data_IF_799105950189
#
_entry.id   IF_799105950189
#
_cell.length_a   1.000
_cell.length_b   1.000
_cell.length_c   1.000
_cell.angle_alpha   90.00
_cell.angle_beta   90.00
_cell.angle_gamma   90.00
#
_symmetry.space_group_name_H-M   'P 1'
#
loop_
_entity.id
_entity.type
_entity.pdbx_description
1 polymer ?
#
# COMPACT_ATOMS: atom_id res chain seq x y z
N UNK A 1 -19.02 11.03 1.16
CA UNK A 1 -19.81 10.58 0.13
C UNK A 1 -21.02 10.94 -0.41
N UNK A 2 -21.76 11.31 -0.04
CA UNK A 2 -22.89 12.05 0.08
C UNK A 2 -22.72 13.18 -1.40
N UNK A 3 -21.56 14.08 -0.83
CA UNK A 3 -21.45 15.34 -1.63
C UNK A 3 -20.80 15.27 -3.07
N UNK A 4 -20.32 13.99 -3.28
CA UNK A 4 -19.54 13.86 -4.75
C UNK A 4 -19.94 13.44 -5.65
N UNK A 5 -19.95 13.35 -7.28
CA UNK A 5 -20.41 13.54 -7.96
C UNK A 5 -20.50 11.90 -8.11
N UNK A 6 -21.44 11.31 -8.69
CA UNK A 6 -20.99 9.53 -8.95
C UNK A 6 -21.33 9.51 -10.26
N UNK A 7 -20.84 10.08 -11.31
CA UNK A 7 -21.24 9.44 -12.71
C UNK A 7 -20.14 7.73 -13.08
N UNK A 8 -20.90 7.25 -13.74
CA UNK A 8 -20.59 5.33 -13.99
C UNK A 8 -18.90 5.28 -13.96
N UNK A 9 -18.39 6.39 -14.53
CA UNK A 9 -17.01 5.83 -14.47
C UNK A 9 -16.17 5.98 -12.93
N UNK A 10 -16.69 7.14 -12.02
CA UNK A 10 -16.41 7.02 -10.91
C UNK A 10 -17.16 6.20 -10.19
N UNK A 11 -18.18 5.85 -10.46
CA UNK A 11 -18.97 4.11 -9.86
C UNK A 11 -17.80 3.11 -10.16
N UNK A 12 -17.31 3.10 -10.95
CA UNK A 12 -16.44 1.99 -11.38
C UNK A 12 -15.16 2.09 -10.48
N UNK A 13 -14.39 3.61 -10.34
CA UNK A 13 -13.42 3.74 -9.14
C UNK A 13 -13.73 3.38 -7.87
N UNK A 14 -14.60 3.44 -7.61
CA UNK A 14 -15.44 3.14 -6.14
C UNK A 14 -15.38 1.71 -6.22
N UNK A 15 -15.61 0.77 -7.20
CA UNK A 15 -16.54 -0.53 -7.05
C UNK A 15 -14.51 -0.73 -7.32
N UNK A 16 -13.54 -0.57 -7.67
CA UNK A 16 -12.33 -0.62 -7.94
C UNK A 16 -11.52 -0.46 -6.77
N UNK A 17 -11.56 0.35 -5.76
CA UNK A 17 -11.50 0.66 -4.34
C UNK A 17 -11.64 -0.70 -3.48
N UNK A 18 -12.49 -0.89 -3.80
CA UNK A 18 -13.60 -2.06 -2.94
C UNK A 18 -12.70 -3.44 -3.32
N UNK A 19 -12.54 -3.91 -4.87
CA UNK A 19 -11.84 -5.26 -5.10
C UNK A 19 -10.92 -5.04 -4.71
N UNK A 20 -10.05 -3.57 -4.83
CA UNK A 20 -8.67 -4.02 -4.27
C UNK A 20 -8.50 -4.06 -2.91
N UNK A 21 -9.33 -3.57 -2.20
CA UNK A 21 -9.43 -4.01 -0.19
C UNK A 21 -9.70 -5.48 -0.47
N UNK A 22 -10.59 -6.18 -1.10
CA UNK A 22 -10.71 -7.84 -0.80
C UNK A 22 -9.73 -8.49 -1.46
N UNK A 23 -8.86 -8.21 -2.77
CA UNK A 23 -8.11 -8.60 -3.38
C UNK A 23 -6.98 -8.49 -2.11
N UNK A 24 -6.44 -7.54 -1.60
CA UNK A 24 -5.36 -7.07 -0.40
C UNK A 24 -5.95 -8.48 0.50
N UNK A 25 -6.69 -8.64 0.75
CA UNK A 25 -6.63 -9.36 1.71
C UNK A 25 -7.02 -10.72 1.44
N UNK A 26 -7.52 -10.92 0.08
CA UNK A 26 -7.75 -12.29 -0.19
C UNK A 26 -6.09 -13.16 -0.22
N UNK A 27 -5.25 -12.04 -0.96
CA UNK A 27 -3.67 -12.52 -0.74
C UNK A 27 -3.03 -12.69 0.29
N UNK A 28 -3.59 -12.33 1.52
CA UNK A 28 -3.09 -11.89 2.76
C UNK A 28 -2.05 -11.03 3.05
N UNK A 29 -2.10 -10.12 2.33
CA UNK A 29 -1.29 -8.21 2.07
C UNK A 29 -1.51 -7.57 3.29
N UNK A 30 -3.46 -8.05 3.48
CA UNK A 30 -3.77 -7.04 4.64
C UNK A 30 -4.46 -8.25 5.44
N UNK A 31 -5.10 -8.06 6.60
CA UNK A 31 -5.80 -8.65 7.42
C UNK A 31 -7.15 -7.65 8.10
N UNK A 32 -7.24 -8.02 9.45
CA UNK A 32 -8.31 -7.13 9.79
C UNK A 32 -8.03 -5.70 9.47
N UNK A 33 -6.35 -5.77 9.54
CA UNK A 33 -5.99 -4.29 9.55
C UNK A 33 -5.35 -3.84 8.16
N UNK A 34 -4.81 -2.91 8.20
CA UNK A 34 -4.05 -2.51 6.88
C UNK A 34 -5.69 -1.83 5.88
N UNK A 35 -5.09 -1.09 4.73
CA UNK A 35 -6.04 0.46 4.15
C UNK A 35 -5.13 0.39 2.92
N UNK A 36 -6.65 0.49 1.63
CA UNK A 36 -6.25 1.59 0.30
C UNK A 36 -6.58 2.76 0.58
N UNK A 37 -6.24 3.35 -0.46
CA UNK A 37 -6.88 4.46 -0.90
C UNK A 37 -6.79 4.99 -2.06
N UNK A 38 -7.57 5.84 -2.78
CA UNK A 38 -7.49 6.33 -4.10
C UNK A 38 -7.51 8.54 -3.65
N UNK A 39 -6.96 9.00 -4.93
CA UNK A 39 -7.04 10.26 -5.51
C UNK A 39 -8.13 10.27 -6.22
N UNK A 40 -9.14 11.47 -5.64
CA UNK A 40 -10.28 11.45 -6.31
C UNK A 40 -10.16 12.27 -7.53
N UNK A 41 -10.41 11.78 -8.79
CA UNK A 41 -9.66 12.61 -10.08
C UNK A 41 -10.42 13.82 -10.23
N UNK A 42 -11.54 14.21 -9.81
CA UNK A 42 -12.48 15.58 -9.92
C UNK A 42 -12.10 16.49 -9.31
N UNK A 43 -11.30 16.28 -8.40
CA UNK A 43 -10.91 17.54 -6.95
C UNK A 43 -9.74 16.39 -6.48
N UNK A 44 -8.61 17.06 -7.03
CA UNK A 44 -7.14 16.33 -6.31
C UNK A 44 -6.78 16.56 -4.81
N UNK A 45 -7.46 17.80 -4.05
CA UNK A 45 -7.07 17.69 -2.80
C UNK A 45 -8.23 16.84 -1.62
N UNK A 46 -8.75 15.77 -2.76
CA UNK A 46 -9.59 15.12 -2.11
C UNK A 46 -9.40 13.43 -2.33
N UNK A 47 -9.20 12.79 -1.23
CA UNK A 47 -9.03 11.30 -1.45
C UNK A 47 -9.91 10.38 -0.70
N UNK A 48 -10.36 9.08 -1.62
CA UNK A 48 -11.31 8.09 -0.86
C UNK A 48 -10.49 6.78 -0.54
N UNK A 49 -11.15 6.42 0.89
CA UNK A 49 -11.04 5.28 1.58
C UNK A 49 -11.50 4.33 2.49
N UNK A 50 -11.87 3.62 2.76
CA UNK A 50 -12.81 3.26 3.61
C UNK A 50 -12.63 3.58 5.19
N UNK A 51 -14.01 3.70 5.77
CA UNK A 51 -14.02 4.19 7.06
C UNK A 51 -13.67 3.01 8.04
N UNK A 52 -13.38 2.84 9.25
CA UNK A 52 -13.08 2.03 10.09
C UNK A 52 -13.34 0.89 10.39
N UNK A 53 -13.47 -0.06 9.30
CA UNK A 53 -13.93 -1.74 9.04
C UNK A 53 -12.68 -2.52 8.04
N UNK A 54 -12.70 -3.62 8.51
CA UNK A 54 -12.05 -4.46 8.11
C UNK A 54 -11.83 -4.47 6.28
N UNK A 55 -10.82 -4.68 5.90
CA UNK A 55 -10.57 -4.74 4.12
C UNK A 55 -11.64 -5.57 3.66
N UNK A 56 -12.20 -6.71 4.29
CA UNK A 56 -12.97 -7.79 3.64
C UNK A 56 -14.38 -7.26 3.60
N UNK A 57 -14.85 -6.77 4.72
CA UNK A 57 -15.75 -6.05 5.10
C UNK A 57 -16.15 -4.75 4.41
N UNK A 58 -15.71 -4.35 3.24
CA UNK A 58 -15.79 -3.03 2.79
C UNK A 58 -16.99 -3.82 0.98
N UNK A 59 -18.13 -3.33 1.77
CA UNK A 59 -19.22 -3.77 0.79
C UNK A 59 -19.78 -3.04 -0.48
N UNK A 60 -19.80 -1.58 0.04
CA UNK A 60 -20.67 -0.71 -0.95
C UNK A 60 -19.72 0.36 -0.40
N UNK A 61 -20.39 1.21 -1.57
CA UNK A 61 -19.70 2.70 -1.42
C UNK A 61 -20.36 3.50 -0.50
N UNK A 62 -21.53 2.90 0.64
CA UNK A 62 -21.48 3.33 2.01
C UNK A 62 -20.53 3.14 3.39
N UNK A 63 -19.54 2.17 3.03
CA UNK A 63 -18.12 2.16 3.54
C UNK A 63 -17.17 2.67 3.24
N UNK A 64 -17.46 3.87 1.92
CA UNK A 64 -16.27 4.62 2.16
C UNK A 64 -16.51 6.06 2.37
N UNK A 65 -15.51 6.84 2.94
CA UNK A 65 -15.21 8.18 3.34
C UNK A 65 -14.40 9.10 2.30
N UNK A 66 -14.72 9.91 2.13
CA UNK A 66 -13.99 10.91 1.65
C UNK A 66 -12.81 12.07 2.50
N UNK A 67 -11.61 12.38 2.22
CA UNK A 67 -11.20 12.55 3.35
C UNK A 67 -10.17 13.88 2.46
N UNK A 68 -10.06 15.40 2.89
CA UNK A 68 -9.00 16.33 1.84
C UNK A 68 -7.44 15.81 2.41
N UNK A 69 -7.32 16.23 1.41
CA UNK A 69 -6.01 15.72 1.61
C UNK A 69 -4.95 16.87 2.50
N UNK A 70 -5.66 17.87 2.37
CA UNK A 70 -5.11 19.18 3.51
C UNK A 70 -4.46 18.78 4.72
N UNK A 71 -5.50 18.49 5.24
CA UNK A 71 -5.21 17.70 6.70
C UNK A 71 -6.16 16.41 7.23
N UNK A 72 -6.41 15.48 6.46
CA UNK A 72 -6.67 14.65 6.75
C UNK A 72 -8.02 14.34 7.23
N UNK A 73 -8.82 15.37 7.41
CA UNK A 73 -9.62 15.39 8.11
C UNK A 73 -11.10 14.43 7.45
N UNK A 74 -11.95 14.18 7.65
CA UNK A 74 -13.45 14.22 6.54
C UNK A 74 -14.17 15.12 6.08
N UNK A 75 -14.44 14.85 4.44
CA UNK A 75 -14.59 15.94 3.76
C UNK A 75 -16.29 16.28 3.91
N UNK A 76 -17.20 15.57 4.25
CA UNK A 76 -18.40 15.95 4.96
C UNK A 76 -18.83 15.56 6.65
N UNK A 77 -19.11 16.42 7.16
CA UNK A 77 -19.15 16.68 8.72
C UNK A 77 -19.79 15.35 8.91
N UNK A 78 -20.78 14.54 8.87
CA UNK A 78 -21.25 13.31 8.92
C UNK A 78 -20.38 12.17 8.51
N UNK A 79 -19.82 12.54 8.32
CA UNK A 79 -18.86 10.96 8.06
C UNK A 79 -18.65 10.25 9.08
N UNK A 80 -18.90 8.52 8.54
CA UNK A 80 -18.45 7.70 10.19
C UNK A 80 -16.83 7.88 10.75
N UNK A 81 -16.65 7.29 11.84
CA UNK A 81 -14.83 6.98 11.96
C UNK A 81 -14.37 6.51 10.89
N UNK A 82 -13.09 7.48 10.64
CA UNK A 82 -11.64 6.63 10.08
C UNK A 82 -10.84 5.78 10.74
N UNK A 83 -10.15 5.71 9.75
CA UNK A 83 -8.90 5.09 10.72
C UNK A 83 -7.94 6.31 11.09
N UNK A 84 -7.22 5.89 12.16
CA UNK A 84 -6.43 7.09 12.77
C UNK A 84 -5.29 7.42 11.71
N UNK A 85 -4.67 6.27 10.54
CA UNK A 85 -3.28 6.38 10.03
C UNK A 85 -3.71 7.00 8.88
N UNK A 86 -4.53 7.65 8.71
CA UNK A 86 -5.05 8.30 7.38
C UNK A 86 -4.16 9.59 7.15
N UNK A 87 -3.55 9.70 7.87
CA UNK A 87 -2.70 10.80 7.60
C UNK A 87 -1.16 10.16 6.89
N UNK A 88 -1.17 8.90 6.65
CA UNK A 88 -0.30 8.49 5.83
C UNK A 88 -0.67 8.66 4.77
N UNK A 89 -1.89 8.48 4.17
CA UNK A 89 -2.38 8.90 2.47
C UNK A 89 -2.53 9.77 2.18
N UNK A 90 -3.09 10.99 3.24
CA UNK A 90 -2.68 12.18 3.31
C UNK A 90 -1.14 12.85 2.80
N UNK A 91 -0.16 12.89 3.40
CA UNK A 91 0.67 13.35 3.43
C UNK A 91 1.33 12.86 2.02
N UNK A 92 1.30 11.55 1.76
CA UNK A 92 1.93 11.25 0.26
C UNK A 92 1.25 11.82 -0.57
N UNK A 93 0.23 12.28 -0.69
CA UNK A 93 -0.90 12.89 -1.81
C UNK A 93 -0.77 14.54 -1.60
N UNK A 94 -0.47 14.64 -0.22
CA UNK A 94 0.38 16.20 -0.77
C UNK A 94 1.59 16.50 -0.93
N UNK A 95 2.91 15.45 -0.51
CA UNK A 95 3.71 16.13 -1.23
C UNK A 95 4.01 15.45 -2.55
N UNK A 96 3.41 14.14 -2.87
CA UNK A 96 3.87 13.48 -4.68
C UNK A 96 2.26 13.82 -5.45
N UNK A 97 2.21 15.03 -5.82
CA UNK A 97 0.66 14.93 -6.76
C UNK A 97 0.33 14.06 -8.00
N UNK A 98 1.25 13.10 -8.47
CA UNK A 98 1.58 12.12 -9.22
C UNK A 98 0.98 10.96 -8.98
N UNK A 99 0.99 10.88 -7.13
CA UNK A 99 0.47 9.49 -6.92
C UNK A 99 -1.28 9.60 -6.87
N UNK A 100 -1.90 8.39 -7.25
CA UNK A 100 -3.41 8.02 -7.42
C UNK A 100 -3.64 7.33 -6.35
N UNK A 101 -3.08 6.13 -6.21
CA UNK A 101 -3.53 5.22 -4.73
C UNK A 101 -2.35 4.76 -4.08
N UNK A 102 -2.64 4.82 -2.93
CA UNK A 102 -1.28 4.23 -1.45
C UNK A 102 -2.21 3.01 -0.76
N UNK A 103 -1.53 1.96 -0.58
CA UNK A 103 -1.69 0.94 0.04
C UNK A 103 -0.53 0.80 1.68
N UNK A 104 -1.28 0.88 2.27
CA UNK A 104 -0.32 0.69 3.89
C UNK A 104 -0.84 -0.73 4.40
N UNK A 105 -0.08 -1.80 4.44
CA UNK A 105 0.14 -3.01 5.23
C UNK A 105 0.68 -3.57 6.54
N UNK A 106 0.43 -4.52 6.98
CA UNK A 106 0.89 -4.89 8.14
C UNK A 106 1.68 -6.05 7.26
N UNK A 107 2.16 -6.62 6.32
CA UNK A 107 2.49 -8.15 5.62
C UNK A 107 3.61 -8.39 6.50
N UNK A 108 3.34 -10.05 7.31
CA UNK A 108 4.47 -10.79 8.58
C UNK A 108 5.51 -10.61 7.57
N UNK A 109 5.08 -11.38 6.10
CA UNK A 109 6.27 -11.86 5.47
C UNK A 109 7.56 -10.37 5.32
N UNK A 110 6.85 -9.07 5.39
CA UNK A 110 8.07 -7.63 5.34
C UNK A 110 8.47 -7.56 6.28
N UNK A 111 7.69 -7.59 7.56
CA UNK A 111 8.07 -7.13 8.58
C UNK A 111 9.56 -7.53 9.52
N UNK A 112 10.51 -8.76 9.10
CA UNK A 112 11.32 -9.32 9.36
C UNK A 112 12.39 -8.30 8.77
N UNK A 113 12.43 -7.55 7.36
CA UNK A 113 13.60 -6.60 6.64
C UNK A 113 12.88 -5.06 7.44
N UNK A 114 12.14 -4.67 7.90
CA UNK A 114 12.31 -3.51 8.88
C UNK A 114 12.91 -3.41 10.07
N UNK A 115 13.13 -4.91 10.62
CA UNK A 115 14.10 -4.65 12.14
C UNK A 115 15.15 -5.23 11.78
N UNK A 116 15.21 -6.26 10.75
CA UNK A 116 16.96 -6.99 10.88
C UNK A 116 18.33 -6.69 10.46
N UNK A 117 18.09 -5.08 9.60
CA UNK A 117 18.84 -4.54 9.23
C UNK A 117 19.51 -5.40 7.82
N UNK A 118 18.76 -6.63 7.60
CA UNK A 118 18.44 -7.04 6.00
C UNK A 118 17.88 -6.06 5.25
N UNK A 119 18.10 -5.33 4.08
CA UNK A 119 17.55 -4.92 2.65
C UNK A 119 16.67 -5.58 2.33
N UNK A 120 15.42 -5.19 2.05
CA UNK A 120 14.81 -6.14 1.38
C UNK A 120 15.10 -5.29 -0.45
N UNK A 121 15.34 -5.91 -1.22
CA UNK A 121 15.63 -5.86 -3.07
C UNK A 121 14.89 -6.35 -3.89
N UNK A 122 14.80 -6.27 -4.54
CA UNK A 122 13.91 -7.33 -5.81
C UNK A 122 15.10 -8.68 -6.30
N UNK A 123 14.08 -9.42 -6.15
CA UNK A 123 14.98 -10.76 -6.09
C UNK A 123 14.21 -12.17 -6.89
N UNK A 124 12.86 -11.28 -7.64
CA UNK A 124 12.08 -11.62 -8.56
C UNK A 124 11.73 -10.37 -9.77
N UNK A 125 11.82 -11.08 -10.78
CA UNK A 125 11.34 -10.65 -12.29
C UNK A 125 10.13 -9.28 -12.41
N UNK A 126 9.41 -10.31 -11.11
CA UNK A 126 7.78 -9.32 -10.93
C UNK A 126 7.75 -8.27 -10.21
N UNK A 127 8.86 -8.07 -9.52
CA UNK A 127 9.33 -7.22 -8.60
C UNK A 127 10.26 -5.77 -8.46
N UNK A 128 10.85 -5.62 -9.67
CA UNK A 128 11.29 -4.83 -10.26
C UNK A 128 11.42 -3.16 -9.56
N UNK A 129 9.69 -2.92 -9.63
CA UNK A 129 9.39 -1.69 -8.83
C UNK A 129 10.18 -0.92 -7.88
N UNK A 130 10.51 -2.71 -7.05
CA UNK A 130 11.30 -2.41 -5.60
C UNK A 130 13.00 -1.97 -5.70
N UNK A 131 13.66 -1.69 -7.05
CA UNK A 131 15.00 -0.91 -7.00
C UNK A 131 15.83 -2.09 -6.50
N UNK A 132 17.23 -2.14 -6.88
CA UNK A 132 18.26 -2.29 -7.01
C UNK A 132 19.04 -2.50 -5.33
N UNK A 133 18.88 -1.18 -4.61
CA UNK A 133 19.41 -0.85 -3.54
C UNK A 133 19.28 -1.34 -2.29
N UNK A 134 17.71 -1.72 -2.26
CA UNK A 134 17.37 -1.89 -1.12
C UNK A 134 16.18 -0.83 -0.74
N UNK A 135 14.84 -1.11 -0.24
CA UNK A 135 14.28 -0.44 0.55
C UNK A 135 14.30 0.75 1.29
N UNK A 136 13.71 1.71 1.63
CA UNK A 136 14.12 2.51 2.98
C UNK A 136 13.42 2.20 3.83
N UNK A 137 13.92 2.68 5.29
CA UNK A 137 13.09 2.06 6.37
C UNK A 137 12.92 3.56 7.40
N UNK A 138 11.71 3.42 7.29
CA UNK A 138 10.88 4.79 8.44
C UNK A 138 10.83 4.53 9.64
N UNK A 139 11.21 5.12 10.61
CA UNK A 139 10.84 4.46 12.06
C UNK A 139 10.10 5.87 12.59
N UNK A 140 8.49 6.05 13.16
CA UNK A 140 7.96 6.54 13.72
C UNK A 140 8.69 7.13 15.11
N UNK A 141 9.30 6.33 15.96
CA UNK A 141 9.96 7.11 17.07
C UNK A 141 11.06 8.23 16.88
N UNK A 142 11.83 8.10 15.36
CA UNK A 142 12.44 9.40 15.06
C UNK A 142 12.20 10.94 15.06
N UNK A 143 10.26 10.78 15.00
CA UNK A 143 9.26 11.71 14.47
C UNK A 143 8.31 12.24 15.38
N UNK A 144 8.75 11.73 16.85
CA UNK A 144 7.39 11.48 17.93
C UNK A 144 7.74 13.23 18.42
N UNK A 145 6.69 13.48 19.45
CA UNK A 145 6.83 14.88 19.82
C UNK A 145 5.88 14.72 21.17
N UNK A 146 6.17 15.48 21.87
CA UNK A 146 5.37 15.95 23.17
C UNK A 146 4.18 15.31 23.19
N UNK A 147 3.46 14.64 23.99
CA UNK A 147 2.34 14.16 24.41
C UNK A 147 1.54 12.93 23.06
N UNK A 148 2.92 12.41 21.86
CA UNK A 148 2.36 11.85 21.02
C UNK A 148 2.55 9.96 21.57
N UNK A 149 1.62 9.08 21.55
CA UNK A 149 1.73 7.88 22.06
C UNK A 149 2.39 6.71 20.99
N UNK A 150 3.63 6.44 22.24
CA UNK A 150 4.38 4.86 21.44
C UNK A 150 3.88 3.90 20.64
N UNK A 151 3.15 3.90 20.40
CA UNK A 151 2.54 2.93 19.64
C UNK A 151 2.62 2.40 18.18
N UNK A 152 3.69 2.95 17.61
CA UNK A 152 4.33 3.03 16.20
C UNK A 152 3.52 3.26 15.08
N UNK A 153 2.21 3.92 15.67
CA UNK A 153 1.17 4.39 14.41
C UNK A 153 1.68 5.39 13.64
N UNK A 154 1.37 6.17 12.32
CA UNK A 154 1.29 7.43 11.81
C UNK A 154 -0.22 8.21 12.10
N UNK A 155 0.06 8.66 12.99
CA UNK A 155 -1.22 9.33 13.77
C UNK A 155 -1.57 10.81 13.24
N UNK A 156 -0.07 11.42 13.19
CA UNK A 156 -0.01 12.84 12.84
C UNK A 156 0.28 13.28 11.41
N UNK A 157 0.49 14.65 11.37
CA UNK A 157 0.85 14.81 9.87
C UNK A 157 2.30 14.95 9.78
N UNK A 158 2.56 15.68 10.76
CA UNK A 158 3.92 15.23 11.01
C UNK A 158 4.79 14.28 10.86
N UNK A 159 4.30 12.86 11.19
CA UNK A 159 4.84 11.78 11.28
C UNK A 159 4.72 10.87 9.50
N UNK A 160 3.38 11.52 9.38
CA UNK A 160 2.75 11.35 7.78
C UNK A 160 3.72 12.00 6.94
N UNK A 161 4.31 13.44 6.96
CA UNK A 161 4.98 14.33 6.59
C UNK A 161 6.99 13.68 6.23
N UNK A 162 6.80 13.16 7.51
CA UNK A 162 8.34 12.34 7.44
C UNK A 162 8.47 11.04 6.53
N UNK A 163 7.43 10.12 6.69
CA UNK A 163 6.85 9.43 5.32
C UNK A 163 6.78 9.28 3.97
N UNK A 164 6.54 10.08 4.19
CA UNK A 164 6.54 10.81 2.75
C UNK A 164 7.58 11.07 1.94
N UNK A 165 8.60 11.51 2.69
CA UNK A 165 10.14 12.08 1.89
C UNK A 165 10.79 10.71 1.47
N UNK A 166 10.17 9.21 2.15
CA UNK A 166 10.58 7.85 1.68
C UNK A 166 10.47 8.29 0.01
N UNK A 167 9.51 8.31 -0.41
CA UNK A 167 9.14 8.23 -2.26
C UNK A 167 9.73 9.57 -2.86
N UNK A 168 10.58 10.16 -2.36
CA UNK A 168 10.82 11.29 -3.07
C UNK A 168 11.90 11.42 -4.29
N UNK A 169 13.22 10.31 -4.07
CA UNK A 169 14.15 9.57 -4.94
C UNK A 169 13.32 8.43 -5.80
N UNK A 170 11.92 8.43 -6.05
CA UNK A 170 11.39 7.54 -6.97
C UNK A 170 10.99 6.16 -6.08
N UNK A 171 11.28 5.86 -5.17
CA UNK A 171 10.96 4.95 -4.33
C UNK A 171 9.51 5.02 -4.73
N UNK A 172 8.96 2.95 -4.80
CA UNK A 172 7.72 2.76 -4.69
C UNK A 172 6.82 2.24 -3.52
N UNK A 173 7.83 2.14 -2.93
CA UNK A 173 7.46 0.98 -1.67
C UNK A 173 8.89 1.80 -0.25
N UNK A 174 7.82 2.07 0.87
CA UNK A 174 8.75 2.74 1.82
C UNK A 174 8.46 1.30 3.14
N UNK A 175 9.82 0.87 3.90
CA UNK A 175 9.24 -0.33 4.93
C UNK A 175 8.91 1.12 6.28
N UNK A 176 8.05 0.15 7.34
CA UNK A 176 8.03 1.23 8.06
C UNK A 176 8.27 -0.06 9.86
N UNK A 177 9.38 0.25 10.34
CA UNK A 177 10.15 -0.43 11.70
C UNK A 177 8.97 -0.86 12.28
N UNK A 178 8.97 -2.29 12.84
CA UNK A 178 8.32 -3.12 13.74
C UNK A 178 6.94 -2.89 13.25
N UNK A 179 6.51 -2.36 11.95
CA UNK A 179 4.81 -1.80 12.01
C UNK A 179 4.57 -2.72 10.89
N UNK A 180 5.40 -2.49 9.56
CA UNK A 180 4.64 -2.84 8.05
C UNK A 180 5.13 -1.87 6.98
N UNK A 181 4.25 -2.08 5.98
CA UNK A 181 5.17 -1.09 4.37
C UNK A 181 4.18 -0.43 4.05
N UNK A 182 4.27 0.70 3.27
CA UNK A 182 3.54 1.88 2.47
C UNK A 182 3.98 1.52 0.89
N UNK A 183 3.49 1.67 -0.03
CA UNK A 183 3.06 1.55 -1.46
C UNK A 183 2.36 2.45 -1.97
N UNK A 184 2.91 3.52 -3.30
CA UNK A 184 2.49 3.96 -3.96
C UNK A 184 2.39 3.51 -5.28
N UNK A 185 1.56 4.38 -5.92
CA UNK A 185 1.06 4.17 -7.50
C UNK A 185 0.41 5.30 -8.12
N UNK A 186 0.76 5.13 -9.15
CA UNK A 186 -0.51 5.82 -10.12
C UNK A 186 -1.95 5.91 -10.78
N UNK A 187 -1.97 4.25 -10.13
CA UNK A 187 -3.51 3.72 -10.50
C UNK A 187 -3.58 2.57 -8.94
N UNK A 188 -4.72 2.32 -8.53
CA UNK A 188 -5.18 1.56 -7.92
C UNK A 188 -4.95 -0.19 -8.11
N UNK A 189 -4.84 -0.60 -9.00
CA UNK A 189 -4.39 -1.98 -9.45
C UNK A 189 -2.69 -1.74 -9.77
N UNK A 190 -2.24 -1.09 -9.82
CA UNK A 190 -0.79 -0.81 -10.03
C UNK A 190 -0.13 -0.94 -8.36
N UNK A 191 -1.05 -0.32 -7.73
CA UNK A 191 -1.04 -0.11 -5.87
C UNK A 191 -0.99 -1.60 -5.43
N UNK A 192 -2.33 -2.40 -5.63
CA UNK A 192 -2.07 -3.29 -4.84
C UNK A 192 -1.67 -4.11 -5.64
N UNK A 193 -0.95 -4.33 -6.75
CA UNK A 193 -0.54 -5.38 -7.44
C UNK A 193 1.29 -5.23 -6.79
N UNK A 194 2.21 -3.88 -6.97
CA UNK A 194 2.65 -3.95 -6.26
C UNK A 194 3.02 -4.29 -4.73
N UNK A 195 1.66 -4.12 -3.89
CA UNK A 195 1.67 -4.75 -2.36
C UNK A 195 1.71 -6.36 -2.58
N UNK A 196 1.19 -6.61 -3.52
CA UNK A 196 1.10 -8.24 -3.42
C UNK A 196 2.29 -8.58 -3.99
N UNK A 197 2.83 -8.23 -4.28
CA UNK A 197 4.42 -8.66 -5.22
C UNK A 197 5.75 -8.27 -3.93
N UNK A 198 5.01 -7.34 -3.05
CA UNK A 198 6.38 -6.67 -2.24
C UNK A 198 6.49 -7.77 -1.32
N UNK A 199 5.19 -8.31 -0.58
CA UNK A 199 4.87 -9.46 -0.02
C UNK A 199 5.90 -10.74 -0.10
N UNK A 200 5.66 -11.34 -1.80
CA UNK A 200 5.75 -12.22 -2.27
C UNK A 200 7.49 -12.18 -2.74
N UNK A 201 7.83 -10.90 -2.70
CA UNK A 201 9.36 -10.53 -2.97
C UNK A 201 9.99 -11.34 -1.62
N UNK A 202 9.53 -10.56 -0.40
CA UNK A 202 10.19 -10.58 0.88
C UNK A 202 10.01 -12.00 1.52
N UNK A 203 8.93 -12.85 0.85
CA UNK A 203 9.08 -14.26 1.59
C UNK A 203 9.65 -15.22 0.13
N UNK A 204 10.53 -14.82 -0.50
CA UNK A 204 11.09 -15.48 -1.60
C UNK A 204 12.80 -15.22 -1.25
N UNK A 205 13.17 -14.20 -0.52
CA UNK A 205 14.11 -13.17 -0.80
C UNK A 205 14.52 -14.36 1.45
N UNK A 206 13.61 -14.43 1.74
CA UNK A 206 13.65 -15.00 3.46
C UNK A 206 14.12 -16.55 2.86
N UNK A 207 13.53 -17.00 2.21
CA UNK A 207 14.05 -18.44 1.91
C UNK A 207 14.86 -18.53 1.30
N UNK A 208 15.59 -17.74 0.23
CA UNK A 208 17.16 -18.01 -0.48
C UNK A 208 17.77 -17.53 0.75
N UNK A 209 17.80 -16.58 1.56
CA UNK A 209 18.61 -16.25 2.71
C UNK A 209 18.89 -17.60 3.61
N UNK A 210 17.37 -18.25 3.87
CA UNK A 210 17.53 -19.49 4.40
C UNK A 210 18.62 -20.67 3.91
N UNK A 211 18.59 -20.62 2.98
CA UNK A 211 19.10 -21.82 1.93
C UNK A 211 20.75 -21.42 1.51
N UNK A 212 21.12 -20.07 1.47
CA UNK A 212 22.34 -20.10 1.90
C UNK A 212 23.34 -20.04 3.52
N UNK A 213 21.86 -19.83 4.44
CA UNK A 213 22.81 -20.32 5.77
C UNK A 213 22.65 -21.33 5.44
N UNK A 214 22.24 -22.34 5.24
CA UNK A 214 22.00 -24.15 5.38
C UNK A 214 23.52 -24.43 4.74
N UNK A 215 23.66 -24.09 3.65
CA UNK A 215 24.75 -24.15 2.93
C UNK A 215 25.90 -23.23 3.17
N UNK A 216 26.17 -22.56 3.85
CA UNK A 216 27.35 -21.63 4.33
C UNK A 216 27.99 -20.91 3.09
N UNK A 217 27.07 -20.16 1.97
CA UNK A 217 27.51 -19.90 0.98
C UNK A 217 27.18 -18.38 1.71
N UNK A 218 28.88 -17.73 1.40
CA UNK A 218 28.64 -16.50 2.13
C UNK A 218 28.86 -15.64 0.94
N UNK A 219 28.17 -14.53 1.15
CA UNK A 219 27.91 -13.34 -0.29
C UNK A 219 26.53 -12.55 -0.72
N UNK A 220 25.67 -13.20 0.23
CA UNK A 220 24.20 -12.54 -0.03
C UNK A 220 23.59 -13.03 -1.15
N UNK A 221 22.27 -12.55 -0.65
CA UNK A 221 21.25 -13.36 -2.47
C UNK A 221 21.73 -12.27 -3.49
N UNK A 222 21.86 -12.61 -4.82
CA UNK A 222 22.03 -12.12 -6.08
C UNK A 222 20.94 -11.58 -6.35
N UNK A 223 20.16 -10.13 -5.96
CA UNK A 223 19.27 -9.59 -6.28
C UNK A 223 19.41 -9.01 -8.10
N UNK A 224 18.56 -8.62 -8.83
CA UNK A 224 18.44 -7.31 -9.67
C UNK A 224 19.44 -6.75 -9.97
N UNK A 225 19.52 -6.16 -11.31
CA UNK A 225 20.43 -5.38 -11.05
C UNK A 225 19.80 -3.76 -11.05
N UNK A 226 20.09 -2.78 -11.89
CA UNK A 226 19.51 -1.22 -12.30
C UNK A 226 18.49 -1.83 -13.00
N UNK A 227 19.33 -2.54 -14.28
CA UNK A 227 18.90 -2.02 -15.55
C UNK A 227 17.59 -3.40 -15.60
N UNK A 228 18.07 -4.78 -14.82
CA UNK A 228 17.32 -5.39 -15.22
C UNK A 228 15.45 -4.87 -14.20
N UNK A 229 15.90 -4.00 -12.83
CA UNK A 229 15.07 -3.47 -12.34
C UNK A 229 13.93 -2.55 -13.04
N UNK A 230 14.15 -2.01 -13.94
CA UNK A 230 13.90 -1.05 -14.80
C UNK A 230 13.39 -1.57 -15.93
N UNK A 231 14.13 -2.87 -16.72
CA UNK A 231 13.09 -3.52 -17.50
C UNK A 231 11.87 -4.64 -16.80
N UNK A 232 12.29 -5.05 -15.68
CA UNK A 232 10.91 -5.54 -15.27
C UNK A 232 9.98 -5.04 -15.04
N UNK A 233 10.10 -3.75 -14.05
CA UNK A 233 9.09 -3.23 -13.92
C UNK A 233 8.17 -2.69 -14.61
N UNK A 234 8.62 -1.87 -15.83
CA UNK A 234 7.68 -1.73 -17.42
C UNK A 234 7.03 -3.10 -17.54
N UNK A 235 8.21 -4.23 -17.91
CA UNK A 235 7.33 -5.24 -18.18
C UNK A 235 6.15 -5.77 -16.97
N UNK A 236 6.03 -5.58 -16.28
CA UNK A 236 4.68 -6.23 -14.96
C UNK A 236 3.77 -5.03 -15.22
N UNK A 237 4.04 -3.55 -15.50
CA UNK A 237 2.87 -2.20 -15.90
C UNK A 237 2.28 -2.91 -17.22
N UNK A 238 3.00 -3.39 -17.69
CA UNK A 238 2.01 -3.59 -19.30
C UNK A 238 1.68 -4.89 -19.14
N UNK A 239 1.74 -6.00 -17.89
CA UNK A 239 1.10 -6.89 -18.32
C UNK A 239 -0.15 -6.89 -16.93
N UNK A 240 0.05 -5.70 -16.06
CA UNK A 240 -0.87 -5.77 -14.84
C UNK A 240 -2.06 -5.81 -14.82
N UNK A 241 -3.13 -6.14 -15.88
CA UNK A 241 -4.02 -6.63 -15.71
C UNK A 241 -4.68 -8.10 -16.22
N UNK A 242 -3.44 -8.51 -15.89
CA UNK A 242 -3.77 -10.33 -16.21
C UNK A 242 -3.92 -10.64 -14.90
N UNK A 243 -3.34 -10.05 -13.92
CA UNK A 243 -3.29 -10.68 -12.10
C UNK A 243 -4.85 -9.79 -11.62
N UNK A 244 -4.55 -8.98 -12.29
CA UNK A 244 -5.79 -8.06 -11.59
C UNK A 244 -7.02 -8.51 -11.82
N UNK A 245 -7.25 -9.13 -13.61
CA UNK A 245 -8.82 -9.71 -13.43
C UNK A 245 -9.38 -11.03 -12.95
N UNK A 246 -8.20 -11.56 -13.12
CA UNK A 246 -7.66 -13.14 -12.47
C UNK A 246 -8.45 -13.22 -10.93
N UNK A 247 -7.30 -12.10 -9.69
CA UNK A 247 -7.63 -11.70 -8.65
C UNK A 247 -9.31 -10.66 -8.96
N UNK A 248 -9.75 -10.58 -9.20
CA UNK A 248 -11.76 -9.88 -9.27
C UNK A 248 -11.97 -11.14 -9.31
N UNK A 249 -11.52 -12.02 -9.94
CA UNK A 249 -12.77 -13.63 -10.67
C UNK A 249 -12.64 -13.92 -9.04
N UNK A 250 -11.73 -14.47 -8.73
CA UNK A 250 -11.16 -14.98 -7.32
C UNK A 250 -12.15 -14.90 -6.25
N UNK A 251 -12.33 -13.06 -6.11
CA UNK A 251 -12.94 -12.69 -5.07
C UNK A 251 -14.09 -12.77 -5.03
N UNK A 252 -15.39 -12.20 -6.96
CA UNK A 252 -16.38 -12.83 -6.51
C UNK A 252 -16.39 -14.30 -6.90
N UNK A 253 -15.84 -15.36 -6.96
CA UNK A 253 -16.09 -16.46 -6.78
C UNK A 253 -16.13 -16.91 -4.93
N UNK A 254 -15.45 -16.24 -4.33
CA UNK A 254 -15.79 -16.03 -2.88
C UNK A 254 -16.57 -15.76 -2.10
N UNK A 255 -17.07 -16.46 -1.26
CA UNK A 255 -18.56 -16.04 -0.57
C UNK A 255 -18.41 -14.66 0.55
N UNK A 256 -17.13 -14.55 1.49
CA UNK A 256 -16.68 -13.59 1.77
C UNK A 256 -16.41 -12.37 1.23
N UNK A 257 -16.51 -12.13 -0.17
CA UNK A 257 -16.32 -10.50 -0.24
C UNK A 257 -17.58 -10.08 -0.99
N UNK A 258 -19.14 -10.82 -1.05
CA UNK A 258 -20.44 -10.53 -1.49
C UNK A 258 -20.43 -8.89 -1.24
N UNK A 259 -20.58 -8.32 -2.35
CA UNK A 259 -20.46 -6.53 -2.58
C UNK A 259 -22.00 -6.36 -2.19
N UNK A 260 -22.47 -5.17 -2.03
CA UNK A 260 -23.90 -4.98 -2.06
C UNK A 260 -23.83 -3.99 -3.24
N UNK A 261 -24.82 -4.41 -3.79
CA UNK A 261 -24.89 -3.66 -5.42
C UNK A 261 -26.14 -2.44 -5.07
#
# INVERSE_FOLDING_TARGET
>A
MASLPRTDDLRKLFSKLIDGSHILHFHQVVDAYGHLSFRYPLDPDIFVMSRNVAPAQVLDIGDLVAYRVGDAEPHAAESPPGFAERRIHSEIYKRHPKINAVVHSHSEAVVPYTISGVPLRAVSHMCGFLGAKGLPVFDTADHMEDGDVHDLLVRSENMGAHLAKHFDDGNNVALMRGHGFTVVAEAIELAVMRAVYTQKNASIQTTALMLQGVTGVTGGVRSLSHEECMASDKTTQWSLMRPWNLWVQEIECNEVYKKLL
#
